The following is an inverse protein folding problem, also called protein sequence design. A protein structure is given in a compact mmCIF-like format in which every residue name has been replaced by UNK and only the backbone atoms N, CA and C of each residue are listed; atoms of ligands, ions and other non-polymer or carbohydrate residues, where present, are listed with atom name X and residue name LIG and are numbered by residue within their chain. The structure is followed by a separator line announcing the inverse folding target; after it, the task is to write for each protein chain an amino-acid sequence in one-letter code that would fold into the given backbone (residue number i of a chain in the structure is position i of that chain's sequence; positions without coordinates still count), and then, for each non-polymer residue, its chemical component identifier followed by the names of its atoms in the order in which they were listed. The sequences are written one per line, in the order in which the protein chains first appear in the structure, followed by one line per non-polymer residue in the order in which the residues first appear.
data_IF_688419737209
#
_entry.id   IF_688419737209
#
_cell.length_a   1.000
_cell.length_b   1.000
_cell.length_c   1.000
_cell.angle_alpha   90.00
_cell.angle_beta   90.00
_cell.angle_gamma   90.00
#
_symmetry.space_group_name_H-M   'P 1'
#
loop_
_entity.id
_entity.type
_entity.pdbx_description
1 polymer ?
#
# COMPACT_ATOMS: atom_id res chain seq x y z
N UNK A 1 -0.47 41.12 -5.27
CA UNK A 1 -1.33 40.61 -6.39
C UNK A 1 0.11 39.42 -6.44
N UNK A 2 -0.96 38.06 -5.91
CA UNK A 2 -0.36 36.71 -6.76
C UNK A 2 -0.07 36.32 -7.94
N UNK A 3 0.59 36.41 -8.83
CA UNK A 3 0.39 36.22 -10.49
C UNK A 3 -0.24 34.78 -10.75
N UNK A 4 -0.94 34.24 -11.00
CA UNK A 4 -2.01 32.64 -11.17
C UNK A 4 -0.36 32.78 -12.44
N UNK A 5 0.28 31.68 -12.25
CA UNK A 5 1.16 31.52 -12.85
C UNK A 5 -0.05 29.88 -13.57
N UNK A 6 -0.91 30.72 -14.29
CA UNK A 6 -1.34 29.40 -15.37
C UNK A 6 -0.27 27.89 -15.92
N UNK A 7 -0.61 27.31 -15.67
CA UNK A 7 0.19 25.95 -16.02
C UNK A 7 -0.02 25.74 -17.22
N UNK A 8 0.90 25.89 -18.67
CA UNK A 8 0.00 25.53 -19.90
C UNK A 8 -0.28 24.39 -20.32
N UNK A 9 -1.80 24.65 -20.36
CA UNK A 9 -2.43 23.28 -20.88
C UNK A 9 -1.94 22.41 -21.63
N UNK A 10 -1.22 22.23 -22.52
CA UNK A 10 -0.21 21.49 -22.81
C UNK A 10 0.68 20.59 -22.03
N UNK A 11 1.17 21.50 -21.24
CA UNK A 11 2.18 20.41 -20.41
C UNK A 11 1.11 19.37 -19.00
N UNK A 12 0.06 20.31 -18.98
CA UNK A 12 -0.75 18.99 -18.54
C UNK A 12 -1.19 18.32 -19.15
N UNK A 13 -1.38 18.26 -20.54
CA UNK A 13 -1.98 17.08 -21.78
C UNK A 13 -0.23 15.95 -21.74
N UNK A 14 0.62 16.37 -21.85
CA UNK A 14 1.58 15.48 -21.82
C UNK A 14 1.80 14.60 -20.53
N UNK A 15 1.56 15.71 -19.32
CA UNK A 15 1.91 14.67 -18.19
C UNK A 15 0.33 13.44 -18.12
N UNK A 16 -0.16 13.57 -18.48
CA UNK A 16 -1.51 12.72 -18.56
C UNK A 16 -0.96 11.36 -19.54
N UNK A 17 -0.48 11.87 -20.81
CA UNK A 17 -0.46 10.98 -21.70
C UNK A 17 0.44 9.99 -20.95
N UNK A 18 1.98 10.46 -20.04
CA UNK A 18 2.77 9.92 -19.72
C UNK A 18 2.54 9.26 -18.45
N UNK A 19 1.90 9.56 -17.49
CA UNK A 19 1.05 8.66 -17.03
C UNK A 19 0.02 7.34 -17.47
N UNK A 20 -0.51 7.78 -18.08
CA UNK A 20 -1.19 6.41 -19.07
C UNK A 20 -0.63 5.61 -19.65
N UNK A 21 0.93 6.15 -20.56
CA UNK A 21 1.98 5.31 -20.52
C UNK A 21 2.73 4.26 -19.35
N UNK A 22 2.97 4.84 -18.57
CA UNK A 22 3.28 4.56 -17.11
C UNK A 22 2.31 3.77 -16.43
N UNK A 23 0.99 3.50 -16.73
CA UNK A 23 -0.17 2.95 -15.97
C UNK A 23 -0.22 1.41 -16.91
N UNK A 24 0.00 1.58 -18.12
CA UNK A 24 0.00 0.64 -19.47
C UNK A 24 0.90 -0.27 -18.93
N UNK A 25 2.44 0.24 -18.90
CA UNK A 25 3.52 -0.44 -18.55
C UNK A 25 3.41 -0.86 -17.35
N UNK A 26 2.56 -0.77 -16.34
CA UNK A 26 2.95 -1.41 -15.06
C UNK A 26 1.64 -2.60 -14.73
N UNK A 27 0.67 -2.04 -15.51
CA UNK A 27 -0.62 -3.35 -15.98
C UNK A 27 0.01 -4.30 -16.61
N UNK A 28 0.93 -4.31 -17.34
CA UNK A 28 1.29 -5.17 -17.96
C UNK A 28 2.44 -5.96 -17.76
N UNK A 29 3.65 -5.02 -16.70
CA UNK A 29 4.56 -6.25 -16.19
C UNK A 29 3.79 -6.37 -14.73
N UNK A 30 2.98 -6.03 -14.47
CA UNK A 30 2.33 -6.80 -12.97
C UNK A 30 1.52 -8.22 -13.37
N UNK A 31 0.80 -8.31 -14.49
CA UNK A 31 -0.20 -8.95 -14.96
C UNK A 31 0.21 -10.08 -16.04
N UNK A 32 0.91 -9.17 -17.06
CA UNK A 32 1.24 -9.87 -18.48
C UNK A 32 2.58 -10.78 -17.98
N UNK A 33 3.72 -10.62 -17.31
CA UNK A 33 5.00 -11.23 -17.00
C UNK A 33 4.22 -12.52 -16.03
N UNK A 34 3.68 -12.08 -15.22
CA UNK A 34 2.88 -13.02 -14.28
C UNK A 34 2.44 -14.29 -14.94
N UNK A 35 1.94 -14.28 -16.06
CA UNK A 35 1.08 -14.68 -17.14
C UNK A 35 1.87 -15.63 -18.07
N UNK A 36 3.32 -14.74 -18.30
CA UNK A 36 4.02 -15.58 -19.65
C UNK A 36 4.85 -16.11 -18.74
N UNK A 37 5.42 -15.78 -17.45
CA UNK A 37 6.38 -17.05 -16.46
C UNK A 37 5.68 -18.07 -15.92
N UNK A 38 4.05 -17.60 -16.15
CA UNK A 38 3.59 -19.33 -15.88
C UNK A 38 3.50 -19.25 -13.93
N UNK A 39 3.62 -18.00 -13.25
CA UNK A 39 3.34 -17.85 -12.01
C UNK A 39 1.97 -17.90 -11.44
N UNK A 40 1.50 -16.62 -12.26
CA UNK A 40 -0.03 -16.63 -11.94
C UNK A 40 -0.95 -18.01 -12.13
N UNK A 41 -0.41 -18.87 -12.65
CA UNK A 41 -0.86 -20.44 -13.37
C UNK A 41 -0.34 -21.27 -11.94
N UNK A 42 0.43 -21.46 -11.64
CA UNK A 42 1.17 -22.22 -10.26
C UNK A 42 0.96 -21.26 -9.17
N UNK A 43 0.24 -19.81 -8.74
CA UNK A 43 -0.66 -19.60 -7.31
C UNK A 43 -2.19 -19.91 -7.74
N UNK A 44 -2.88 -20.14 -8.79
CA UNK A 44 -3.94 -20.46 -9.05
C UNK A 44 -4.37 -22.13 -8.74
N UNK A 45 -3.27 -22.50 -9.60
CA UNK A 45 -3.09 -24.15 -9.02
C UNK A 45 -2.85 -24.61 -7.75
N UNK A 46 -1.86 -23.93 -6.80
CA UNK A 46 -1.88 -24.13 -5.59
C UNK A 46 -3.33 -23.41 -4.63
N UNK A 47 -4.14 -22.50 -5.10
CA UNK A 47 -4.90 -22.50 -4.34
C UNK A 47 -6.17 -23.13 -4.69
N UNK A 48 -5.96 -23.85 -5.89
CA UNK A 48 -7.15 -25.06 -6.25
C UNK A 48 -6.82 -26.42 -5.58
N UNK A 49 -5.87 -26.57 -5.42
CA UNK A 49 -5.37 -28.09 -4.95
C UNK A 49 -5.16 -28.23 -3.28
N UNK A 50 -4.80 -26.58 -2.64
CA UNK A 50 -4.44 -26.26 -1.50
C UNK A 50 -2.96 -27.06 -1.09
N UNK A 51 -2.14 -26.98 -1.87
CA UNK A 51 -1.26 -28.01 -2.17
C UNK A 51 -0.01 -27.41 -2.94
N UNK A 52 1.30 -26.62 -2.68
CA UNK A 52 2.49 -25.60 -2.87
C UNK A 52 3.39 -27.05 -4.03
N UNK A 53 4.06 -26.90 -4.77
CA UNK A 53 4.67 -27.15 -5.72
C UNK A 53 5.72 -28.22 -5.00
N UNK A 54 6.00 -27.63 -3.86
CA UNK A 54 6.73 -28.32 -2.84
C UNK A 54 6.48 -29.41 -1.85
N UNK A 55 5.14 -29.89 -2.11
CA UNK A 55 4.42 -30.56 -1.31
C UNK A 55 3.73 -29.84 0.02
N UNK A 56 3.77 -28.68 0.32
CA UNK A 56 3.77 -27.83 1.67
C UNK A 56 2.03 -27.30 1.43
N UNK A 57 1.37 -27.82 2.37
CA UNK A 57 0.34 -27.64 2.75
C UNK A 57 -0.31 -26.12 2.75
N UNK A 58 -1.69 -26.01 2.20
CA UNK A 58 -1.68 -24.35 2.24
C UNK A 58 -3.14 -24.21 2.82
N UNK A 59 -3.23 -23.67 3.90
CA UNK A 59 -4.54 -23.90 4.96
C UNK A 59 -6.30 -23.18 4.00
N UNK A 60 -7.20 -23.92 3.78
CA UNK A 60 -8.01 -23.84 2.97
C UNK A 60 -9.23 -23.21 3.34
N UNK A 61 -9.44 -22.91 4.79
CA UNK A 61 -10.37 -22.63 5.46
C UNK A 61 -10.19 -21.19 6.27
N UNK A 62 -10.54 -19.85 5.99
CA UNK A 62 -10.21 -18.49 6.90
C UNK A 62 -11.82 -17.62 7.64
N UNK A 63 -12.34 -17.63 6.33
CA UNK A 63 -13.78 -17.14 6.78
C UNK A 63 -15.15 -17.97 6.51
N UNK A 64 -14.53 -19.06 6.06
CA UNK A 64 -15.69 -20.31 5.57
C UNK A 64 -17.04 -19.71 4.23
N UNK A 65 -16.44 -18.90 3.73
CA UNK A 65 -16.84 -18.22 2.41
C UNK A 65 -16.34 -18.67 1.02
N UNK A 66 -16.69 -19.38 0.46
CA UNK A 66 -15.60 -20.04 -0.35
C UNK A 66 -15.15 -19.41 -1.48
N UNK A 67 -15.55 -18.33 -1.70
CA UNK A 67 -15.25 -16.95 -2.91
C UNK A 67 -14.07 -16.12 -2.46
N UNK A 68 -13.67 -16.15 -0.81
CA UNK A 68 -13.09 -15.14 -0.47
C UNK A 68 -11.95 -16.05 -0.13
N UNK A 69 -12.01 -16.96 0.65
CA UNK A 69 -11.23 -18.05 0.93
C UNK A 69 -10.48 -18.11 0.03
N UNK A 70 -11.10 -18.54 -1.77
CA UNK A 70 -10.27 -18.78 -2.94
C UNK A 70 -9.46 -17.72 -3.28
N UNK A 71 -10.28 -16.51 -2.93
CA UNK A 71 -9.00 -15.03 -3.47
C UNK A 71 -7.76 -15.24 -2.11
N UNK A 72 -8.20 -15.62 -0.79
CA UNK A 72 -7.15 -15.56 0.24
C UNK A 72 -5.84 -16.63 -0.51
N UNK A 73 -6.61 -17.56 -0.51
CA UNK A 73 -5.91 -18.49 -1.00
C UNK A 73 -4.70 -18.43 -2.42
N UNK A 74 -5.27 -17.61 -3.27
CA UNK A 74 -4.24 -16.98 -4.24
C UNK A 74 -3.36 -16.00 -3.52
N UNK A 75 -3.92 -14.88 -2.73
CA UNK A 75 -2.61 -14.29 -2.51
C UNK A 75 -1.63 -15.49 -1.62
N UNK A 76 -2.76 -15.94 -0.82
CA UNK A 76 -1.57 -16.48 0.35
C UNK A 76 -0.59 -17.66 -0.38
N UNK A 77 -0.54 -18.34 -1.52
CA UNK A 77 0.00 -18.91 -2.37
C UNK A 77 1.43 -17.60 -3.62
N UNK A 78 0.55 -16.44 -3.44
CA UNK A 78 1.83 -15.01 -3.90
C UNK A 78 2.58 -15.02 -2.96
N UNK A 79 1.91 -14.69 -1.95
CA UNK A 79 3.02 -13.98 -0.94
C UNK A 79 4.22 -15.41 0.17
N UNK A 80 3.02 -16.19 -0.14
CA UNK A 80 4.51 -17.40 0.14
C UNK A 80 5.14 -17.81 -0.42
N UNK A 81 5.00 -18.14 -2.19
CA UNK A 81 6.31 -17.95 -2.96
C UNK A 81 7.10 -16.74 -3.00
N UNK A 82 6.87 -15.10 -2.53
CA UNK A 82 7.73 -14.69 -2.56
C UNK A 82 8.45 -14.19 -1.01
N UNK A 83 7.72 -14.63 0.02
CA UNK A 83 8.09 -15.29 1.36
C UNK A 83 9.40 -16.19 1.64
N UNK A 84 9.89 -17.34 0.53
CA UNK A 84 10.11 -18.36 0.32
C UNK A 84 11.34 -18.48 0.75
N UNK A 85 12.07 -18.45 2.14
CA UNK A 85 13.51 -18.38 3.05
C UNK A 85 13.45 -19.52 3.29
N UNK A 86 13.13 -21.16 2.44
CA UNK A 86 13.19 -22.22 2.50
C UNK A 86 14.03 -23.33 1.47
N UNK A 87 14.81 -22.25 0.50
CA UNK A 87 15.36 -22.99 -0.79
C UNK A 87 16.57 -22.36 -1.32
N UNK A 88 16.42 -21.32 -1.09
CA UNK A 88 17.36 -20.40 -1.49
C UNK A 88 18.33 -19.28 -0.33
N UNK A 89 19.36 -19.37 -0.56
CA UNK A 89 20.31 -18.13 0.76
C UNK A 89 20.16 -16.59 -0.30
N UNK A 90 19.10 -16.59 -0.66
CA UNK A 90 18.59 -15.31 -1.73
C UNK A 90 17.71 -14.43 -0.99
N UNK A 91 18.60 -13.16 -0.17
CA UNK A 91 17.53 -12.00 0.18
C UNK A 91 16.81 -11.55 -0.71
N UNK A 92 17.02 -11.41 -2.03
CA UNK A 92 16.71 -10.16 -2.95
C UNK A 92 14.67 -10.53 -3.21
N UNK A 93 13.99 -11.85 -3.10
CA UNK A 93 12.95 -11.75 -3.08
C UNK A 93 12.08 -10.79 -1.81
N UNK A 94 12.84 -11.28 -1.10
CA UNK A 94 12.05 -10.59 0.51
C UNK A 94 12.48 -9.40 0.36
N UNK A 95 13.73 -8.78 -0.08
CA UNK A 95 13.96 -7.43 0.05
C UNK A 95 12.82 -7.03 -1.05
N UNK A 96 12.16 -7.05 -2.06
CA UNK A 96 11.72 -6.53 -2.98
C UNK A 96 10.39 -6.52 -2.65
N UNK A 97 9.94 -7.74 -1.59
CA UNK A 97 8.86 -7.54 -0.54
C UNK A 97 8.42 -6.43 0.08
N UNK A 98 9.88 -5.72 1.20
CA UNK A 98 9.68 -4.86 2.06
C UNK A 98 9.44 -3.60 1.40
N UNK A 99 10.50 -3.46 0.14
CA UNK A 99 9.97 -2.18 -1.18
C UNK A 99 8.56 -2.17 -1.13
N UNK A 100 8.22 -3.38 -2.02
CA UNK A 100 6.37 -3.42 -2.17
C UNK A 100 5.75 -3.04 -1.05
N UNK A 101 5.91 -3.29 0.06
CA UNK A 101 4.93 -3.42 1.35
C UNK A 101 5.26 -1.54 1.88
N UNK A 102 6.64 -1.07 1.65
CA UNK A 102 6.73 0.32 1.59
C UNK A 102 6.05 1.18 0.87
N UNK A 103 5.92 1.07 -0.62
CA UNK A 103 5.31 1.30 -1.58
C UNK A 103 3.63 1.37 -1.72
N UNK A 104 3.70 -0.14 -0.61
CA UNK A 104 1.83 0.44 -0.52
C UNK A 104 1.44 0.85 0.67
N UNK A 105 2.58 1.00 1.68
CA UNK A 105 1.91 1.59 2.69
C UNK A 105 2.19 3.38 2.23
N UNK A 106 2.88 4.01 1.57
CA UNK A 106 3.17 5.68 0.84
C UNK A 106 1.11 5.53 0.33
N UNK A 107 1.26 4.99 -0.75
CA UNK A 107 -0.55 4.74 -1.32
C UNK A 107 -1.36 4.63 -0.68
N UNK A 108 -1.56 4.20 0.82
CA UNK A 108 -2.17 3.87 1.55
C UNK A 108 -2.71 4.88 2.16
N UNK A 109 -1.44 5.36 2.63
CA UNK A 109 -1.43 6.81 2.88
C UNK A 109 -1.86 7.79 2.42
N UNK A 110 -1.77 8.36 0.97
CA UNK A 110 -2.18 9.14 0.15
C UNK A 110 -4.27 8.48 0.25
N UNK A 111 -4.26 7.59 -0.17
CA UNK A 111 -6.17 7.35 0.17
C UNK A 111 -6.42 8.14 0.84
N UNK A 112 -5.88 7.75 1.93
CA UNK A 112 -6.38 8.35 3.73
C UNK A 112 -6.23 9.96 3.46
N UNK A 113 -5.03 10.60 3.62
CA UNK A 113 -4.80 11.81 3.34
C UNK A 113 -6.27 12.61 2.54
N UNK A 114 -6.13 11.97 1.36
CA UNK A 114 -6.91 12.90 0.35
C UNK A 114 -8.95 12.02 0.69
N UNK A 115 -8.84 11.13 1.33
CA UNK A 115 -10.25 11.60 2.13
C UNK A 115 -10.42 12.68 2.94
N UNK A 116 -9.20 12.52 3.83
CA UNK A 116 -9.81 13.46 5.09
C UNK A 116 -9.92 15.23 4.21
N UNK A 117 -8.86 15.06 3.06
CA UNK A 117 -9.54 16.46 2.84
C UNK A 117 -10.51 16.84 2.39
N UNK A 118 -11.27 16.28 2.26
CA UNK A 118 -13.03 15.84 1.64
C UNK A 118 -14.04 15.03 1.96
N UNK A 119 -14.37 14.50 2.95
CA UNK A 119 -15.02 13.08 3.28
C UNK A 119 -16.75 13.60 2.90
N UNK A 120 -17.00 14.53 2.01
CA UNK A 120 -18.37 15.17 1.67
C UNK A 120 -18.95 13.86 0.77
N UNK A 121 -18.16 13.75 -0.57
CA UNK A 121 -18.65 12.99 -1.85
C UNK A 121 -17.62 12.77 -2.72
N UNK A 122 -17.94 11.64 -3.03
CA UNK A 122 -16.86 11.51 -4.15
C UNK A 122 -16.32 9.58 -4.38
N UNK A 123 -15.70 9.20 -5.48
CA UNK A 123 -15.11 7.89 -5.35
C UNK A 123 -13.99 7.56 -4.83
N UNK A 124 -13.49 8.78 -4.39
CA UNK A 124 -12.31 8.58 -3.25
C UNK A 124 -13.03 8.55 -1.55
N UNK A 125 -13.91 8.60 -1.42
CA UNK A 125 -14.65 8.39 -0.15
C UNK A 125 -14.24 6.97 -0.18
N UNK A 126 -14.23 6.37 1.39
CA UNK A 126 -13.74 4.85 2.10
C UNK A 126 -12.31 4.37 1.63
N UNK A 127 -10.91 5.12 1.84
CA UNK A 127 -9.72 4.95 2.23
C UNK A 127 -9.40 3.52 2.02
N UNK A 128 -10.08 2.99 3.20
CA UNK A 128 -10.01 1.44 3.48
C UNK A 128 -10.41 0.49 2.24
N UNK A 129 -11.07 0.92 1.44
CA UNK A 129 -11.86 0.55 0.56
C UNK A 129 -10.60 0.58 -0.90
N UNK A 130 -10.11 1.53 -0.86
CA UNK A 130 -9.21 1.60 -2.01
C UNK A 130 -8.00 0.84 -1.46
N UNK A 131 -7.57 0.59 -0.51
CA UNK A 131 -6.49 0.17 0.19
C UNK A 131 -6.44 -1.35 0.12
N UNK A 132 -8.17 -2.16 0.87
CA UNK A 132 -8.37 -3.45 0.30
C UNK A 132 -8.06 -3.92 -1.44
N UNK A 133 -8.37 -2.87 -2.07
CA UNK A 133 -8.42 -3.39 -3.66
C UNK A 133 -6.88 -3.26 -4.47
N UNK A 134 -5.90 -2.23 -3.50
CA UNK A 134 -4.73 -2.16 -3.67
C UNK A 134 -4.17 -3.52 -3.47
N UNK A 135 -4.56 -4.12 -2.16
CA UNK A 135 -3.83 -5.06 -1.42
C UNK A 135 -4.21 -6.29 -2.41
N UNK A 136 -5.59 -6.85 -2.77
CA UNK A 136 -6.36 -7.86 -3.33
C UNK A 136 -5.74 -7.64 -5.15
N UNK A 137 -5.79 -6.33 -5.59
CA UNK A 137 -5.28 -6.44 -7.55
C UNK A 137 -3.85 -6.24 -7.28
N UNK A 138 -2.97 -5.56 -6.76
CA UNK A 138 -1.64 -4.44 -6.34
C UNK A 138 -2.36 -3.51 -6.94
N UNK A 139 -0.93 -2.40 -6.60
CA UNK A 139 -0.67 -0.60 -7.05
C UNK A 139 -0.45 -0.99 -8.45
N UNK A 140 -0.54 -1.71 -9.59
CA UNK A 140 -0.48 -1.24 -10.96
C UNK A 140 -1.59 -1.50 -11.47
N UNK A 141 -2.81 -1.84 -10.70
CA UNK A 141 -4.01 -2.21 -11.26
C UNK A 141 -5.28 -1.18 -10.71
N UNK A 142 -4.86 -0.27 -9.47
CA UNK A 142 -5.44 -0.03 -8.35
C UNK A 142 -5.10 1.64 -8.46
N UNK A 143 -3.81 1.84 -8.14
CA UNK A 143 -3.54 3.28 -7.95
C UNK A 143 -3.86 4.17 -9.50
N UNK A 144 -3.51 3.25 -10.97
CA UNK A 144 -4.24 4.37 -11.70
C UNK A 144 -5.31 5.37 -11.92
N UNK A 145 -6.32 4.15 -11.66
CA UNK A 145 -8.03 4.38 -11.47
C UNK A 145 -7.94 5.37 -10.40
N UNK A 146 -7.30 5.29 -8.95
CA UNK A 146 -7.37 6.32 -7.92
C UNK A 146 -7.19 7.79 -8.63
N UNK A 147 -5.92 7.76 -9.04
CA UNK A 147 -5.63 9.20 -9.70
C UNK A 147 -6.19 9.53 -10.73
N UNK A 148 -6.67 8.64 -11.25
CA UNK A 148 -7.34 8.93 -12.96
C UNK A 148 -9.15 9.57 -11.88
N UNK A 149 -9.50 8.92 -10.97
CA UNK A 149 -10.68 9.73 -10.25
C UNK A 149 -10.31 10.80 -9.32
N UNK A 150 -9.09 10.94 -9.39
CA UNK A 150 -8.33 11.88 -8.27
C UNK A 150 -8.31 13.22 -9.11
N UNK A 151 -7.73 12.74 -10.40
CA UNK A 151 -7.72 14.30 -10.86
C UNK A 151 -9.15 15.15 -11.86
N UNK A 152 -10.28 14.44 -11.74
CA UNK A 152 -11.73 14.33 -12.25
C UNK A 152 -12.03 15.14 -10.80
N UNK A 153 -11.89 14.86 -9.96
CA UNK A 153 -12.39 15.70 -8.65
C UNK A 153 -11.55 16.78 -8.16
N UNK A 154 -10.40 17.06 -8.62
CA UNK A 154 -9.84 18.12 -7.88
C UNK A 154 -9.87 19.33 -7.97
N UNK A 155 -10.63 19.75 -8.83
CA UNK A 155 -10.96 20.94 -9.01
C UNK A 155 -12.22 21.24 -7.76
N UNK A 156 -12.59 20.16 -7.31
CA UNK A 156 -13.85 20.46 -6.38
C UNK A 156 -13.53 19.97 -4.71
N UNK A 157 -12.12 19.36 -4.69
CA UNK A 157 -11.77 19.07 -3.19
C UNK A 157 -11.11 20.08 -2.51
N UNK A 158 -11.52 19.90 -1.32
CA UNK A 158 -11.21 21.05 -0.11
C UNK A 158 -9.09 20.68 -0.50
N UNK A 159 -8.38 21.90 -0.63
CA UNK A 159 -6.86 21.73 -0.47
C UNK A 159 -6.49 20.95 0.72
N UNK A 160 -7.49 21.75 1.63
CA UNK A 160 -6.84 21.42 3.34
C UNK A 160 -7.39 20.14 4.19
N UNK A 161 -6.37 19.67 4.67
CA UNK A 161 -6.51 18.38 5.71
C UNK A 161 -6.87 18.60 7.09
N UNK A 162 -8.24 18.78 7.49
CA UNK A 162 -8.40 19.69 9.21
C UNK A 162 -7.15 18.93 10.07
N UNK A 163 -6.87 19.66 11.05
CA UNK A 163 -5.53 19.64 11.91
C UNK A 163 -5.86 18.63 12.18
N UNK A 164 -6.71 18.41 13.32
CA UNK A 164 -6.37 17.21 14.26
C UNK A 164 -6.40 16.25 13.26
N UNK A 165 -6.82 15.87 11.87
CA UNK A 165 -6.69 14.49 11.57
C UNK A 165 -5.26 14.86 10.78
N UNK A 166 -4.45 15.82 10.44
CA UNK A 166 -3.56 16.03 10.08
C UNK A 166 -2.25 15.68 10.93
N UNK A 167 -2.64 16.28 12.50
CA UNK A 167 -1.67 15.28 13.82
C UNK A 167 -1.66 14.06 13.54
N UNK A 168 -3.05 13.69 13.40
CA UNK A 168 -2.81 12.28 13.87
C UNK A 168 -2.28 11.47 12.62
N UNK A 169 -1.77 11.85 11.27
CA UNK A 169 -1.49 10.78 10.23
C UNK A 169 -0.10 10.13 10.53
N UNK A 170 0.98 10.99 11.27
CA UNK A 170 2.28 11.02 11.62
C UNK A 170 2.29 9.36 12.34
N UNK A 171 1.31 9.00 13.67
CA UNK A 171 0.80 7.80 13.99
C UNK A 171 -0.21 6.71 13.25
N UNK A 172 -0.83 7.39 12.16
CA UNK A 172 -1.23 6.54 11.09
C UNK A 172 -0.40 5.81 10.57
N UNK A 173 0.76 6.40 10.09
CA UNK A 173 1.46 5.81 8.97
C UNK A 173 2.15 5.28 9.79
N UNK A 174 3.00 5.36 11.12
CA UNK A 174 3.61 4.34 12.11
C UNK A 174 2.60 2.96 12.01
N UNK A 175 1.51 2.98 13.05
CA UNK A 175 0.31 2.01 12.47
C UNK A 175 0.54 1.03 11.10
N UNK A 176 0.33 2.05 10.36
CA UNK A 176 0.36 0.77 8.84
C UNK A 176 1.95 0.61 8.51
N UNK A 177 3.10 1.29 8.83
CA UNK A 177 4.50 0.11 9.14
C UNK A 177 4.08 -1.24 10.29
N UNK A 178 3.29 -1.15 11.55
CA UNK A 178 3.53 -2.10 12.59
C UNK A 178 2.22 -3.08 12.09
N UNK A 179 1.39 -2.92 11.35
CA UNK A 179 0.38 -3.19 10.74
C UNK A 179 0.92 -4.07 9.67
N UNK A 180 2.27 -4.20 9.22
CA UNK A 180 3.22 -4.84 8.37
C UNK A 180 4.12 -6.12 8.44
N UNK A 181 4.02 -5.92 9.60
CA UNK A 181 4.49 -6.77 10.70
C UNK A 181 4.06 -8.28 10.90
N UNK A 182 2.96 -8.04 10.60
CA UNK A 182 2.26 -9.59 10.57
C UNK A 182 3.00 -10.51 9.47
N UNK A 183 2.94 -9.86 8.04
CA UNK A 183 3.83 -10.08 6.90
C UNK A 183 5.21 -10.56 7.11
N UNK A 184 5.83 -9.77 7.43
CA UNK A 184 7.61 -9.95 7.21
C UNK A 184 8.17 -10.62 8.24
N UNK A 185 7.98 -10.46 9.95
CA UNK A 185 8.21 -10.61 11.02
C UNK A 185 8.33 -12.32 11.32
N UNK A 186 7.26 -12.92 11.24
CA UNK A 186 7.15 -14.40 11.12
C UNK A 186 8.58 -14.93 10.43
N UNK A 187 8.74 -14.97 8.92
CA UNK A 187 9.57 -15.57 8.12
C UNK A 187 11.39 -14.77 8.79
N UNK A 188 11.30 -13.62 8.99
CA UNK A 188 12.19 -13.22 9.70
C UNK A 188 12.90 -13.83 10.75
N UNK A 189 11.71 -14.46 11.80
CA UNK A 189 11.96 -15.15 12.86
C UNK A 189 11.72 -16.59 12.76
N UNK A 190 12.12 -17.12 11.84
CA UNK A 190 11.97 -18.59 11.54
C UNK A 190 10.54 -19.46 11.99
N UNK A 191 9.53 -18.81 11.97
CA UNK A 191 8.27 -19.13 12.25
C UNK A 191 7.61 -20.67 11.63
N UNK A 192 6.92 -21.17 11.95
CA UNK A 192 6.54 -22.53 11.24
C UNK A 192 5.30 -22.02 9.80
N UNK A 193 5.13 -22.61 9.10
CA UNK A 193 4.27 -22.22 7.60
C UNK A 193 3.43 -21.66 8.37
N UNK A 194 2.36 -22.38 9.52
CA UNK A 194 0.88 -21.72 9.67
C UNK A 194 0.98 -20.55 10.19
N UNK A 195 1.85 -20.43 11.07
CA UNK A 195 2.22 -18.80 11.19
C UNK A 195 2.26 -17.57 10.22
N UNK A 196 3.02 -18.21 9.01
CA UNK A 196 3.63 -17.32 8.25
C UNK A 196 1.96 -17.11 7.38
N UNK A 197 1.40 -17.99 6.82
CA UNK A 197 -0.22 -17.70 6.57
C UNK A 197 -0.87 -17.25 6.83
N UNK A 198 -0.51 -17.15 8.39
CA UNK A 198 -1.79 -16.58 9.24
C UNK A 198 -1.59 -15.27 9.34
N UNK A 199 -0.07 -14.78 9.30
CA UNK A 199 0.58 -13.42 9.51
C UNK A 199 0.57 -12.78 7.95
N UNK A 200 0.18 -13.32 6.82
CA UNK A 200 -0.34 -12.95 5.45
C UNK A 200 -1.74 -12.70 5.66
N UNK A 201 -2.53 -13.42 6.12
CA UNK A 201 -3.74 -13.16 6.15
C UNK A 201 -4.42 -11.91 6.96
N UNK A 202 -3.55 -11.97 8.54
CA UNK A 202 -3.79 -10.63 9.26
C UNK A 202 -3.17 -9.05 8.47
N UNK A 203 -2.25 -9.48 7.73
CA UNK A 203 -1.97 -8.12 6.94
C UNK A 203 -2.85 -7.88 5.96
N UNK A 204 -3.24 -9.01 5.21
CA UNK A 204 -4.24 -8.63 4.07
C UNK A 204 -5.51 -7.90 4.50
N UNK A 205 -5.96 -7.97 5.76
CA UNK A 205 -7.03 -7.57 6.43
C UNK A 205 -6.59 -5.96 6.93
N UNK A 206 -5.46 -5.89 7.50
CA UNK A 206 -4.79 -4.80 8.02
C UNK A 206 -5.35 -3.43 7.42
N UNK A 207 -5.99 -3.10 6.26
CA UNK A 207 -6.40 -1.90 5.75
C UNK A 207 -7.67 -1.30 6.49
N UNK A 208 -8.51 -2.61 6.97
CA UNK A 208 -9.34 -2.49 7.82
C UNK A 208 -9.43 -1.44 8.91
N UNK A 209 -8.43 -1.37 9.69
CA UNK A 209 -8.26 -1.16 10.76
C UNK A 209 -7.80 0.65 10.80
N UNK A 210 -7.11 0.98 9.23
CA UNK A 210 -6.86 2.18 9.26
C UNK A 210 -7.33 3.54 9.22
N UNK A 211 -9.03 3.12 9.01
CA UNK A 211 -9.16 4.51 8.73
C UNK A 211 -9.91 4.77 10.27
N UNK A 212 -10.51 3.73 11.18
CA UNK A 212 -11.03 3.95 12.66
C UNK A 212 -9.46 3.96 13.46
N UNK A 213 -8.90 3.55 13.00
CA UNK A 213 -7.77 4.20 14.04
C UNK A 213 -6.87 5.14 14.13
N UNK A 214 -6.87 6.33 12.77
CA UNK A 214 -7.08 7.64 12.12
C UNK A 214 -8.01 8.61 13.15
N UNK A 215 -9.42 7.73 12.68
CA UNK A 215 -10.52 8.62 13.69
C UNK A 215 -10.23 8.86 15.22
N UNK A 216 -9.81 7.78 15.48
CA UNK A 216 -10.19 7.29 17.09
C UNK A 216 -8.57 8.55 17.88
N UNK A 217 -7.89 8.75 17.19
CA UNK A 217 -6.48 9.72 17.41
C UNK A 217 -6.87 11.17 17.07
N UNK A 218 -7.40 11.39 16.09
CA UNK A 218 -7.92 12.56 15.87
C UNK A 218 -8.60 12.94 16.53
N UNK A 219 -9.61 12.53 16.98
CA UNK A 219 -10.73 12.51 18.26
C UNK A 219 -10.26 12.56 19.47
N UNK A 220 -9.03 11.91 20.16
CA UNK A 220 -8.10 12.12 21.72
C UNK A 220 -7.42 13.42 21.07
N UNK A 221 -7.36 13.92 20.20
CA UNK A 221 -5.83 14.63 19.77
C UNK A 221 -7.51 16.40 19.55
N UNK A 222 -7.80 16.00 19.10
CA UNK A 222 -9.13 17.29 19.25
C UNK A 222 -9.62 18.06 20.87
N UNK A 223 -9.76 17.04 21.60
CA UNK A 223 -9.40 16.74 22.74
C UNK A 223 -8.43 17.87 23.88
N UNK A 224 -7.64 17.90 23.14
CA UNK A 224 -5.72 18.32 23.63
C UNK A 224 -5.80 19.48 23.18
N UNK A 225 -6.70 20.31 22.44
CA UNK A 225 -6.39 21.90 21.86
C UNK A 225 -7.24 22.54 21.37
N UNK A 226 -7.67 23.61 22.32
CA UNK A 226 -8.44 24.31 21.97
C UNK A 226 -8.47 25.60 20.82
N UNK A 227 -7.17 25.45 20.35
CA UNK A 227 -6.05 26.58 19.79
C UNK A 227 -6.54 26.71 18.18
N UNK A 228 -6.77 27.46 17.74
CA UNK A 228 -6.78 27.93 16.05
C UNK A 228 -5.77 27.99 15.14
N UNK A 229 -5.24 26.75 14.38
CA UNK A 229 -3.91 26.57 13.91
C UNK A 229 -3.88 27.48 12.65
N UNK A 230 -2.82 27.71 11.97
CA UNK A 230 -2.19 28.20 10.36
C UNK A 230 -2.51 26.93 9.24
N UNK A 231 -2.36 27.13 8.38
CA UNK A 231 -2.25 26.04 7.19
C UNK A 231 -0.94 25.73 7.61
N UNK A 232 0.01 26.24 7.20
CA UNK A 232 1.82 25.52 8.01
C UNK A 232 1.21 24.48 8.85
N UNK A 233 0.85 25.04 9.69
CA UNK A 233 0.86 23.71 11.24
C UNK A 233 0.17 21.93 10.71
N UNK A 234 -0.93 21.90 9.35
CA UNK A 234 -1.12 20.98 9.34
C UNK A 234 0.11 20.44 7.97
N UNK A 235 0.52 21.47 7.28
CA UNK A 235 1.11 20.52 6.26
C UNK A 235 2.89 19.34 6.90
N UNK A 236 3.49 19.84 8.32
CA UNK A 236 4.62 19.57 8.55
C UNK A 236 4.03 18.02 9.12
N UNK A 237 3.08 17.79 9.43
CA UNK A 237 2.66 16.31 10.04
C UNK A 237 2.67 15.83 8.96
N UNK A 238 1.50 15.96 7.75
CA UNK A 238 1.56 15.09 6.41
C UNK A 238 2.95 15.14 5.54
N UNK A 239 4.03 15.97 5.59
CA UNK A 239 5.34 15.80 5.27
C UNK A 239 5.98 14.70 6.14
N UNK A 240 5.60 14.71 6.96
CA UNK A 240 6.29 13.64 8.02
C UNK A 240 5.77 11.76 8.22
N UNK A 241 4.17 12.11 7.90
CA UNK A 241 3.94 11.09 8.08
C UNK A 241 4.23 10.50 6.52
N UNK A 242 4.68 11.52 5.51
CA UNK A 242 5.54 10.57 4.26
C UNK A 242 6.35 10.57 4.30
N UNK A 243 7.19 10.71 5.23
CA UNK A 243 8.77 10.50 5.19
C UNK A 243 8.64 9.41 6.35
N UNK A 244 7.66 8.84 7.46
CA UNK A 244 7.76 7.67 7.81
C UNK A 244 7.27 6.65 6.70
N UNK A 245 6.46 6.95 6.08
CA UNK A 245 6.07 6.24 4.45
C UNK A 245 7.51 5.84 4.14
N UNK A 246 8.31 7.26 3.79
CA UNK A 246 9.46 6.79 2.55
C UNK A 246 10.66 6.83 2.84
N UNK A 247 10.98 7.00 4.48
CA UNK A 247 12.40 6.92 5.10
C UNK A 247 12.83 5.41 4.63
N UNK A 248 11.71 4.32 4.21
CA UNK A 248 12.13 3.00 3.91
C UNK A 248 12.61 2.77 2.46
N UNK A 249 12.81 3.72 1.46
CA UNK A 249 12.98 3.65 0.28
C UNK A 249 14.63 4.41 0.11
N UNK A 250 15.03 5.47 1.35
CA UNK A 250 15.79 6.37 0.95
C UNK A 250 17.60 5.34 1.72
N UNK A 251 17.08 4.39 2.60
CA UNK A 251 18.19 3.54 2.75
C UNK A 251 19.15 3.05 1.79
N UNK A 252 18.98 2.74 0.40
CA UNK A 252 19.44 2.05 -0.42
C UNK A 252 20.33 2.12 -1.42
N UNK A 253 20.31 3.52 -1.46
CA UNK A 253 21.20 4.38 -3.04
C UNK A 253 22.49 4.26 -2.35
N UNK A 254 23.11 4.22 -1.05
CA UNK A 254 24.30 4.34 -0.14
C UNK A 254 24.98 3.23 -0.33
N UNK A 255 24.52 1.56 -0.24
CA UNK A 255 24.96 0.75 -0.30
C UNK A 255 25.21 0.23 -1.60
N UNK A 256 24.65 0.60 -2.97
CA UNK A 256 25.05 -0.35 -4.33
C UNK A 256 26.31 0.64 -4.35
N UNK A 257 26.28 1.85 -3.75
CA UNK A 257 27.79 2.63 -3.93
C UNK A 257 29.32 2.34 -3.26
N UNK A 258 28.80 1.51 -2.46
CA UNK A 258 30.12 0.79 -1.68
C UNK A 258 30.47 -0.64 -2.22
N UNK A 259 29.52 -0.88 -2.43
CA UNK A 259 29.93 -2.66 -2.94
C UNK A 259 30.78 -2.46 -4.75
N UNK A 260 30.89 -1.20 -5.17
CA UNK A 260 31.27 -1.31 -6.61
C UNK A 260 33.14 -0.99 -6.49
N UNK A 261 33.28 -0.51 -5.15
CA UNK A 261 34.85 0.03 -4.78
C UNK A 261 35.36 -1.24 -3.37
N UNK A 262 35.63 -2.75 -3.65
CA UNK A 262 36.11 -3.48 -3.02
C UNK A 262 36.26 -4.46 -3.58
#
# INVERSE_FOLDING_TARGET
MPSDHLVPATTMRDSYIGFLILAGLGLFSQWAIMIMNGSLRLMLLTAWTSIFPDGIPLREEWTRIWIVDLAIRVLVAFFGAVLNVFESHEFGPYLCLVDLITTIVVFSMMFLVEDRRDRRKGALRFPSCWQLMLYFFGAASIVPIYIRLYLKSRLSLRLEVPHNQARALPFTALWCSVLSLPLLLPVALGASLSQIQIGIVVWLFSPATVGPFQDLLSTLMSKSNDVRSSTKEAAQPIAIAYAFAGVTSIGRSTEYGAAQVS
#
